data_IF_304952434238
#
_entry.id   IF_304952434238
#
_cell.length_a   1.000
_cell.length_b   1.000
_cell.length_c   1.000
_cell.angle_alpha   90.00
_cell.angle_beta   90.00
_cell.angle_gamma   90.00
#
_symmetry.space_group_name_H-M   'P 1'
#
loop_
_entity.id
_entity.type
_entity.pdbx_description
1 polymer ?
#
# COMPACT_ATOMS: atom_id res chain seq x y z
N UNK A 1 -39.10 -41.06 0.10
CA UNK A 1 -38.20 -40.27 1.09
C UNK A 1 -36.93 -39.90 0.13
N UNK A 2 -37.09 -39.01 0.27
CA UNK A 2 -35.44 -38.42 -1.18
C UNK A 2 -34.69 -38.37 -0.04
N UNK A 3 -33.71 -39.60 0.17
CA UNK A 3 -32.27 -39.65 0.95
C UNK A 3 -31.20 -39.87 -0.07
N UNK A 4 -31.17 -39.35 -1.40
CA UNK A 4 -30.04 -39.72 -2.09
C UNK A 4 -30.00 -38.30 -2.94
N UNK A 5 -30.56 -37.16 -2.82
CA UNK A 5 -30.01 -35.60 -3.33
C UNK A 5 -29.31 -34.50 -2.58
N UNK A 6 -29.32 -34.76 -1.21
CA UNK A 6 -28.86 -33.86 -0.10
C UNK A 6 -27.48 -34.16 -0.07
N UNK A 7 -27.20 -35.78 -0.23
CA UNK A 7 -25.51 -36.19 -0.27
C UNK A 7 -24.57 -35.37 -1.37
N UNK A 8 -24.87 -35.56 -2.56
CA UNK A 8 -24.55 -35.17 -4.19
C UNK A 8 -24.64 -33.31 -3.73
N UNK A 9 -25.13 -32.27 -3.36
CA UNK A 9 -25.11 -30.99 -2.93
C UNK A 9 -23.99 -30.89 -1.99
N UNK A 10 -24.10 -31.56 -0.99
CA UNK A 10 -22.98 -31.64 0.36
C UNK A 10 -21.80 -32.13 -0.01
N UNK A 11 -21.31 -33.00 -0.95
CA UNK A 11 -20.45 -33.21 -1.42
C UNK A 11 -19.86 -32.03 -2.31
N UNK A 12 -20.45 -31.73 -3.24
CA UNK A 12 -20.42 -30.45 -3.98
C UNK A 12 -19.51 -29.67 -3.64
N UNK A 13 -20.25 -29.41 -2.37
CA UNK A 13 -20.07 -27.93 -1.47
C UNK A 13 -18.56 -28.10 -0.67
N UNK A 14 -18.45 -29.82 0.00
CA UNK A 14 -16.95 -30.00 0.22
C UNK A 14 -16.04 -30.24 -0.45
N UNK A 15 -16.08 -30.28 -1.84
CA UNK A 15 -15.14 -29.99 -2.99
C UNK A 15 -14.47 -28.80 -2.84
N UNK A 16 -16.08 -27.78 -3.26
CA UNK A 16 -15.55 -26.36 -3.41
C UNK A 16 -15.09 -26.14 -2.06
N UNK A 17 -15.34 -25.91 -1.17
CA UNK A 17 -14.64 -25.81 0.63
C UNK A 17 -12.99 -26.28 0.53
N UNK A 18 -12.62 -27.60 0.05
CA UNK A 18 -11.70 -27.78 0.31
C UNK A 18 -10.78 -27.25 -1.39
N UNK A 19 -11.23 -26.93 -2.18
CA UNK A 19 -10.32 -26.07 -2.98
C UNK A 19 -10.27 -24.42 -2.60
N UNK A 20 -10.96 -24.23 -1.91
CA UNK A 20 -10.67 -22.61 -1.77
C UNK A 20 -10.34 -22.57 -0.46
N UNK A 21 -10.17 -23.61 0.63
CA UNK A 21 -9.26 -23.79 1.69
C UNK A 21 -7.79 -23.96 1.32
N UNK A 22 -7.68 -24.87 0.50
CA UNK A 22 -6.13 -25.09 -0.21
C UNK A 22 -5.53 -23.67 -1.28
N UNK A 23 -6.45 -23.42 -1.88
CA UNK A 23 -6.00 -22.07 -2.37
C UNK A 23 -5.88 -20.69 -1.93
N UNK A 24 -6.48 -20.97 -0.28
CA UNK A 24 -5.92 -19.77 0.83
C UNK A 24 -4.60 -20.31 1.83
N UNK A 25 -4.59 -21.45 1.82
CA UNK A 25 -3.26 -22.19 2.46
C UNK A 25 -2.33 -21.78 1.70
N UNK A 26 -1.81 -22.05 0.18
CA UNK A 26 -1.17 -21.93 -0.54
C UNK A 26 -0.62 -20.55 -1.07
N UNK A 27 -1.85 -19.70 -1.18
CA UNK A 27 -1.44 -18.37 -1.90
C UNK A 27 -1.39 -17.31 -0.88
N UNK A 28 -1.60 -17.59 0.23
CA UNK A 28 -1.67 -17.28 1.43
C UNK A 28 -2.71 -16.03 1.43
N UNK A 29 -3.55 -15.70 2.22
CA UNK A 29 -3.82 -14.44 2.12
C UNK A 29 -3.51 -13.29 2.02
N UNK A 30 -2.88 -12.06 1.36
CA UNK A 30 -2.97 -11.89 1.09
C UNK A 30 -4.15 -10.34 2.06
N UNK A 31 -3.57 -10.40 2.85
CA UNK A 31 -4.64 -9.58 3.68
C UNK A 31 -4.52 -8.43 3.11
N UNK A 32 -5.21 -7.74 2.36
CA UNK A 32 -5.42 -6.38 1.73
C UNK A 32 -5.42 -5.09 3.02
N UNK A 33 -4.83 -5.77 3.73
CA UNK A 33 -4.02 -4.53 4.82
C UNK A 33 -4.53 -2.89 3.81
N UNK A 34 -5.57 -2.28 4.27
CA UNK A 34 -5.91 -1.32 3.36
C UNK A 34 -4.29 -0.68 4.01
N UNK A 35 -4.10 0.64 3.31
CA UNK A 35 -2.79 1.75 3.67
C UNK A 35 -2.38 2.38 4.94
N UNK A 36 -3.34 1.88 5.83
CA UNK A 36 -3.41 2.29 7.20
C UNK A 36 -1.67 2.00 7.68
N UNK A 37 -0.86 1.15 7.01
CA UNK A 37 0.72 1.40 7.16
C UNK A 37 1.34 2.34 7.16
N UNK A 38 0.43 3.86 6.33
CA UNK A 38 1.38 5.17 6.17
C UNK A 38 0.90 5.69 7.32
N UNK A 39 1.63 6.37 8.74
CA UNK A 39 1.62 6.69 9.80
C UNK A 39 0.84 8.20 9.00
N UNK A 40 0.49 8.86 10.27
CA UNK A 40 0.19 10.49 10.31
C UNK A 40 1.28 10.96 9.86
N UNK A 41 2.53 11.00 10.67
CA UNK A 41 3.92 11.35 10.54
C UNK A 41 4.82 11.31 8.93
N UNK A 42 4.60 9.99 8.27
CA UNK A 42 4.86 9.96 7.23
C UNK A 42 4.12 10.79 6.09
N UNK A 43 2.09 11.22 6.42
CA UNK A 43 1.92 12.06 5.71
C UNK A 43 2.59 13.49 5.72
N UNK A 44 2.23 13.66 6.47
CA UNK A 44 3.27 15.02 6.77
C UNK A 44 4.59 15.44 6.34
N UNK A 45 5.34 14.23 6.38
CA UNK A 45 6.53 14.67 5.49
C UNK A 45 6.29 14.93 4.04
N UNK A 46 4.91 13.83 3.44
CA UNK A 46 4.53 13.93 2.22
C UNK A 46 4.16 15.05 1.99
N UNK A 47 3.55 15.36 2.57
CA UNK A 47 2.76 17.17 2.87
C UNK A 47 3.61 18.17 2.25
N UNK A 48 4.74 17.91 3.24
CA UNK A 48 6.08 18.88 3.33
C UNK A 48 6.67 18.39 1.89
N UNK A 49 7.38 17.54 1.18
CA UNK A 49 7.76 17.54 0.07
C UNK A 49 6.86 18.31 -0.91
N UNK A 50 5.88 18.16 -0.89
CA UNK A 50 4.48 18.38 -1.79
C UNK A 50 4.57 20.20 -1.75
N UNK A 51 4.62 20.73 -0.87
CA UNK A 51 5.22 22.25 -0.55
C UNK A 51 6.40 22.80 -1.54
N UNK A 52 7.59 21.50 -0.88
CA UNK A 52 8.82 22.36 -1.53
C UNK A 52 9.16 22.27 -3.39
N UNK A 53 7.70 20.94 -3.76
CA UNK A 53 8.23 20.86 -5.36
C UNK A 53 6.90 21.97 -5.65
N UNK A 54 6.38 22.50 -5.27
CA UNK A 54 5.41 23.73 -5.75
C UNK A 54 6.57 25.18 -5.69
N UNK A 55 7.59 25.25 -4.70
CA UNK A 55 8.35 26.43 -4.79
C UNK A 55 9.39 26.00 -5.70
N UNK A 56 9.88 24.80 -6.07
CA UNK A 56 10.37 24.89 -7.33
C UNK A 56 10.07 25.05 -9.00
N UNK A 57 8.91 24.95 -8.62
CA UNK A 57 7.79 25.03 -10.24
C UNK A 57 7.78 26.55 -9.89
N UNK A 58 7.40 27.31 -9.04
CA UNK A 58 7.53 28.83 -8.56
C UNK A 58 8.31 29.64 -8.74
N UNK A 59 9.96 29.27 -8.35
CA UNK A 59 11.33 29.80 -8.70
C UNK A 59 11.09 30.94 -10.23
N UNK A 60 11.65 32.05 -9.87
CA UNK A 60 11.94 32.72 -10.99
C UNK A 60 13.40 32.66 -11.32
N UNK A 61 14.43 32.39 -10.64
CA UNK A 61 15.21 32.45 -10.83
C UNK A 61 16.31 31.10 -10.75
N UNK A 62 17.31 30.74 -11.71
CA UNK A 62 18.37 29.86 -11.60
C UNK A 62 18.60 29.68 -10.17
N UNK A 63 18.96 30.73 -9.29
CA UNK A 63 19.46 30.09 -7.83
C UNK A 63 18.41 29.94 -7.05
N UNK A 64 17.68 30.59 -7.22
CA UNK A 64 16.07 29.74 -6.31
C UNK A 64 15.94 28.54 -6.85
N UNK A 65 15.82 28.13 -7.97
CA UNK A 65 15.54 26.67 -8.44
C UNK A 65 16.16 25.80 -7.44
N UNK A 66 17.67 26.06 -7.43
CA UNK A 66 18.82 25.48 -7.62
C UNK A 66 18.53 25.28 -5.90
N UNK A 67 18.26 26.09 -5.12
CA UNK A 67 18.42 25.89 -3.44
C UNK A 67 16.66 25.48 -3.44
N UNK A 68 16.28 25.73 -4.14
CA UNK A 68 14.58 24.79 -4.01
C UNK A 68 14.58 22.91 -4.53
N UNK A 69 15.58 23.00 -5.50
CA UNK A 69 15.80 21.89 -5.63
C UNK A 69 16.89 20.61 -4.83
N UNK A 70 17.61 21.53 -4.08
CA UNK A 70 18.47 20.81 -2.87
C UNK A 70 17.43 20.40 -1.60
N UNK A 71 16.25 21.71 -1.34
CA UNK A 71 15.85 21.32 -0.13
C UNK A 71 14.41 20.22 -0.59
N UNK A 72 13.97 20.02 -2.09
CA UNK A 72 13.19 19.05 -2.37
C UNK A 72 14.10 17.61 -2.42
N UNK A 73 15.22 17.47 -3.06
CA UNK A 73 16.25 16.05 -2.58
C UNK A 73 16.46 15.86 -1.60
N UNK A 74 16.35 16.52 -0.89
CA UNK A 74 16.47 16.19 0.72
C UNK A 74 14.76 15.34 1.09
N UNK A 75 14.08 16.20 1.35
CA UNK A 75 12.43 15.96 1.81
C UNK A 75 12.41 14.31 0.79
N UNK A 76 12.46 14.36 0.13
CA UNK A 76 12.34 13.36 -1.43
C UNK A 76 13.11 11.86 -0.83
N UNK A 77 14.43 12.20 0.06
CA UNK A 77 15.12 11.04 0.29
C UNK A 77 14.24 10.23 1.57
N UNK A 78 13.82 11.34 2.49
CA UNK A 78 12.91 11.44 3.65
C UNK A 78 11.98 10.53 3.84
N UNK A 79 11.29 11.00 2.83
CA UNK A 79 9.79 10.24 2.73
C UNK A 79 9.34 8.88 1.82
N UNK A 80 10.95 8.29 1.21
CA UNK A 80 11.40 7.17 0.73
C UNK A 80 11.99 6.61 1.99
N UNK A 81 12.53 6.87 2.67
CA UNK A 81 13.35 6.24 3.69
C UNK A 81 12.04 6.10 4.91
N UNK A 82 11.16 7.00 4.96
CA UNK A 82 9.69 6.43 6.03
C UNK A 82 8.89 5.25 5.45
N UNK A 83 8.80 5.58 4.04
CA UNK A 83 7.73 4.42 3.34
C UNK A 83 8.07 3.35 3.35
N UNK A 84 9.66 3.10 3.42
CA UNK A 84 10.39 1.81 3.63
C UNK A 84 10.38 1.17 5.41
N UNK A 85 10.21 2.39 5.91
CA UNK A 85 9.99 1.93 7.45
C UNK A 85 8.46 1.51 7.44
N UNK A 86 7.79 1.81 7.12
CA UNK A 86 6.32 2.03 7.49
C UNK A 86 6.27 0.70 6.82
N UNK A 87 6.37 0.54 5.69
CA UNK A 87 6.14 -0.95 5.06
C UNK A 87 6.44 -2.18 5.59
N UNK A 88 7.56 -2.08 6.66
CA UNK A 88 8.72 -3.46 6.93
C UNK A 88 7.33 -3.72 8.72
N UNK A 89 6.93 -2.87 8.96
CA UNK A 89 5.92 -2.52 10.27
C UNK A 89 4.77 -3.47 9.34
#
# INVERSE_FOLDING_TARGET
MKEGETGMDDNWKKIKEALTSTCWEVLSRKKHHHKEWIPTETLSKIQKRRKKKIAINNSRTRTEKVKARTEYTEANKEVKRSIRVDKRK
#
